data_IF_147987016867
#
_entry.id   IF_147987016867
#
_cell.length_a   1.000
_cell.length_b   1.000
_cell.length_c   1.000
_cell.angle_alpha   90.00
_cell.angle_beta   90.00
_cell.angle_gamma   90.00
#
_symmetry.space_group_name_H-M   'P 1'
#
loop_
_entity.id
_entity.type
_entity.pdbx_description
1 polymer ?
#
# COMPACT_ATOMS: atom_id res chain seq x y z
N UNK A 1 -35.63 8.21 -15.36
CA UNK A 1 -35.84 7.45 -13.88
C UNK A 1 -36.17 5.70 -13.77
N UNK A 2 -35.26 5.02 -13.64
CA UNK A 2 -35.31 3.35 -13.31
C UNK A 2 -34.23 3.24 -12.69
N UNK A 3 -34.88 2.76 -11.32
CA UNK A 3 -33.93 1.68 -10.77
C UNK A 3 -32.60 0.98 -10.70
N UNK A 4 -31.50 1.33 -10.11
CA UNK A 4 -30.33 0.67 -10.47
C UNK A 4 -29.92 0.57 -8.48
N UNK A 5 -30.49 0.02 -7.71
CA UNK A 5 -30.05 -0.53 -6.51
C UNK A 5 -30.90 -2.05 -6.08
N UNK A 6 -30.37 -2.83 -7.22
CA UNK A 6 -30.41 -4.12 -6.95
C UNK A 6 -28.95 -4.81 -6.69
N UNK A 7 -28.57 -5.21 -4.67
CA UNK A 7 -27.33 -5.52 -4.58
C UNK A 7 -27.36 -7.30 -5.41
N UNK A 8 -26.38 -7.81 -6.06
CA UNK A 8 -25.99 -8.60 -6.60
C UNK A 8 -26.59 -10.02 -5.17
N UNK A 9 -27.30 -10.76 -5.24
CA UNK A 9 -26.66 -12.29 -4.24
C UNK A 9 -25.81 -13.70 -4.56
N UNK A 10 -25.30 -13.13 -3.78
CA UNK A 10 -24.36 -14.57 -3.59
C UNK A 10 -23.09 -13.90 -4.32
N UNK A 11 -21.78 -14.49 -3.96
CA UNK A 11 -20.58 -13.91 -4.26
C UNK A 11 -19.97 -15.27 -5.09
N UNK A 12 -18.68 -14.34 -6.29
CA UNK A 12 -17.68 -15.35 -6.66
C UNK A 12 -16.36 -15.50 -5.71
N UNK A 13 -16.03 -16.56 -5.85
CA UNK A 13 -15.00 -17.39 -5.08
C UNK A 13 -14.74 -16.30 -3.81
N UNK A 14 -14.48 -17.08 -2.44
CA UNK A 14 -14.91 -15.46 -1.49
C UNK A 14 -13.54 -15.01 -0.81
N UNK A 15 -12.61 -14.63 -0.93
CA UNK A 15 -11.92 -13.64 -0.85
C UNK A 15 -11.05 -12.67 -1.59
N UNK A 16 -11.58 -11.52 -1.66
CA UNK A 16 -11.27 -10.53 -2.26
C UNK A 16 -9.73 -9.54 -2.02
N UNK A 17 -9.20 -10.24 -0.74
CA UNK A 17 -7.62 -9.87 -0.74
C UNK A 17 -6.53 -11.03 -0.84
N UNK A 18 -5.29 -10.40 -0.65
CA UNK A 18 -4.34 -11.43 -0.63
C UNK A 18 -3.53 -11.10 0.79
N UNK A 19 -2.84 -12.08 1.86
CA UNK A 19 -1.96 -11.54 2.86
C UNK A 19 -0.63 -11.61 2.23
N UNK A 20 -0.04 -10.25 2.46
CA UNK A 20 1.60 -10.41 2.04
C UNK A 20 2.31 -11.71 3.15
N UNK A 21 3.57 -12.07 3.10
CA UNK A 21 3.87 -12.98 3.08
C UNK A 21 5.64 -12.81 4.06
N UNK A 22 5.96 -11.45 3.72
CA UNK A 22 6.86 -11.04 3.66
C UNK A 22 6.93 -10.81 5.53
N UNK A 23 8.21 -10.77 6.33
CA UNK A 23 8.19 -10.55 7.87
C UNK A 23 7.54 -10.14 8.15
N UNK A 24 6.87 -10.08 9.31
CA UNK A 24 6.40 -9.14 10.27
C UNK A 24 6.65 -8.28 11.42
N UNK A 25 8.11 -8.75 11.49
CA UNK A 25 8.39 -7.98 12.78
C UNK A 25 9.90 -7.92 11.98
N UNK A 26 10.49 -6.88 12.77
CA UNK A 26 12.20 -6.21 12.22
C UNK A 26 12.55 -6.27 13.81
N UNK A 27 12.46 -7.17 14.85
CA UNK A 27 13.43 -7.72 15.75
C UNK A 27 14.60 -8.49 15.47
N UNK A 28 13.84 -9.11 14.56
CA UNK A 28 15.55 -10.21 13.90
C UNK A 28 15.76 -9.65 12.76
N UNK A 29 17.09 -8.66 12.23
CA UNK A 29 17.63 -8.25 11.56
C UNK A 29 18.07 -9.14 10.17
N UNK A 30 18.18 -10.43 10.55
CA UNK A 30 18.12 -11.08 9.64
C UNK A 30 17.29 -12.08 9.52
N UNK A 31 16.25 -12.21 9.87
CA UNK A 31 14.92 -12.44 9.41
C UNK A 31 14.49 -11.72 8.74
N UNK A 32 14.22 -10.48 8.53
CA UNK A 32 14.12 -9.38 7.79
C UNK A 32 14.70 -9.64 6.16
N UNK A 33 15.93 -9.74 6.17
CA UNK A 33 16.83 -10.46 5.53
C UNK A 33 16.72 -11.19 4.39
N UNK A 34 16.98 -12.38 5.42
CA UNK A 34 16.68 -13.65 4.95
C UNK A 34 15.22 -13.86 4.27
N UNK A 35 14.11 -13.50 4.34
CA UNK A 35 12.91 -13.03 3.99
C UNK A 35 12.95 -12.29 2.48
N UNK A 36 13.67 -11.09 2.30
CA UNK A 36 13.98 -10.61 1.06
C UNK A 36 14.93 -11.24 0.09
N UNK A 37 15.92 -12.00 1.05
CA UNK A 37 16.23 -12.90 -0.10
C UNK A 37 15.69 -14.18 -0.68
N UNK A 38 15.00 -15.05 0.08
CA UNK A 38 13.94 -15.70 -0.46
C UNK A 38 13.40 -15.42 -1.56
N UNK A 39 12.61 -14.05 -1.38
CA UNK A 39 12.31 -13.40 -2.66
C UNK A 39 12.75 -13.07 -3.60
N UNK A 40 13.74 -12.75 -3.42
CA UNK A 40 14.73 -11.96 -4.64
C UNK A 40 15.47 -13.49 -5.42
N UNK A 41 15.57 -14.36 -4.89
CA UNK A 41 15.98 -15.49 -4.69
C UNK A 41 15.46 -16.89 -5.16
N UNK A 42 14.36 -16.38 -5.68
CA UNK A 42 12.89 -17.13 -6.22
C UNK A 42 13.22 -17.71 -7.18
N UNK A 43 13.14 -18.80 -7.50
CA UNK A 43 12.91 -19.62 -8.73
C UNK A 43 12.24 -18.88 -9.85
N UNK A 44 11.27 -18.04 -9.21
CA UNK A 44 10.05 -17.44 -10.38
C UNK A 44 10.68 -16.39 -10.53
N UNK A 45 11.56 -15.59 -9.58
CA UNK A 45 12.69 -13.76 -9.93
C UNK A 45 13.27 -14.56 -10.67
N UNK A 46 14.41 -15.68 -10.69
CA UNK A 46 15.19 -15.95 -11.93
C UNK A 46 14.87 -16.23 -13.47
N UNK A 47 13.26 -16.92 -13.47
CA UNK A 47 12.81 -17.11 -14.83
C UNK A 47 12.34 -15.78 -15.36
N UNK A 48 11.74 -14.92 -14.80
CA UNK A 48 11.55 -13.64 -14.64
C UNK A 48 12.60 -12.62 -15.31
N UNK A 49 13.77 -13.14 -14.55
CA UNK A 49 15.29 -12.07 -15.29
C UNK A 49 15.74 -12.69 -16.56
N UNK A 50 15.60 -14.18 -16.84
CA UNK A 50 15.80 -14.90 -17.78
C UNK A 50 15.01 -14.74 -18.84
N UNK A 51 13.96 -14.49 -19.03
CA UNK A 51 12.53 -13.50 -19.90
C UNK A 51 12.99 -12.71 -20.49
N UNK A 52 14.27 -12.12 -19.79
CA UNK A 52 14.62 -10.59 -20.15
C UNK A 52 16.15 -10.93 -20.81
N UNK A 53 16.40 -12.57 -20.56
CA UNK A 53 17.96 -12.55 -21.22
C UNK A 53 18.97 -11.96 -19.86
N UNK A 54 18.59 -11.57 -19.08
CA UNK A 54 19.42 -11.40 -17.70
C UNK A 54 19.75 -12.35 -16.66
N UNK A 55 20.87 -12.00 -15.93
CA UNK A 55 21.15 -13.26 -14.88
C UNK A 55 21.84 -12.13 -13.71
N UNK A 56 21.75 -13.14 -12.74
CA UNK A 56 22.14 -12.24 -11.24
C UNK A 56 23.52 -12.28 -10.96
N UNK A 57 24.81 -11.76 -10.90
CA UNK A 57 26.07 -12.47 -10.69
C UNK A 57 26.63 -12.23 -9.37
N UNK A 58 26.02 -10.81 -8.85
CA UNK A 58 26.64 -11.35 -7.10
C UNK A 58 25.97 -12.18 -6.05
N UNK A 59 26.66 -12.59 -5.29
CA UNK A 59 26.79 -13.70 -4.67
C UNK A 59 26.07 -13.37 -2.91
N UNK A 60 26.63 -11.98 -2.39
CA UNK A 60 26.06 -11.50 -1.53
C UNK A 60 24.68 -10.94 -1.95
N UNK A 61 23.93 -10.85 -0.57
CA UNK A 61 22.53 -10.30 -0.10
C UNK A 61 22.76 -8.65 -1.23
N UNK A 62 23.29 -8.56 0.09
CA UNK A 62 23.65 -6.60 -0.44
C UNK A 62 23.71 -6.36 -2.12
N UNK A 63 25.01 -6.66 -2.71
CA UNK A 63 25.36 -6.89 -3.71
C UNK A 63 24.15 -7.40 -4.98
N UNK A 64 23.22 -8.51 -4.86
CA UNK A 64 22.56 -8.86 -5.50
C UNK A 64 21.17 -7.66 -5.74
N UNK A 65 20.95 -7.03 -4.57
CA UNK A 65 19.62 -6.14 -4.39
C UNK A 65 20.32 -4.75 -5.15
N UNK A 66 21.53 -4.45 -5.06
CA UNK A 66 21.98 -3.90 -5.85
C UNK A 66 21.97 -3.77 -7.24
N UNK A 67 22.30 -4.44 -7.56
CA UNK A 67 22.55 -5.17 -9.26
C UNK A 67 21.20 -5.54 -9.70
N UNK A 68 20.17 -6.11 -8.58
CA UNK A 68 18.91 -6.74 -9.31
C UNK A 68 18.11 -5.19 -9.25
N UNK A 69 18.31 -4.43 -8.92
CA UNK A 69 17.71 -2.74 -8.73
C UNK A 69 17.84 -2.54 -9.78
N UNK A 70 19.25 -2.28 -10.13
CA UNK A 70 19.95 -1.67 -12.13
C UNK A 70 19.10 -2.51 -12.74
N UNK A 71 18.88 -3.48 -12.94
CA UNK A 71 18.75 -4.44 -13.80
C UNK A 71 17.06 -4.44 -13.88
N UNK A 72 16.26 -4.34 -12.97
CA UNK A 72 15.15 -4.05 -13.14
C UNK A 72 14.69 -2.55 -13.29
N UNK A 73 15.37 -1.43 -12.72
CA UNK A 73 15.48 -0.47 -13.64
C UNK A 73 15.40 0.04 -15.03
N UNK A 74 16.41 -0.73 -15.47
CA UNK A 74 16.42 -0.67 -17.06
C UNK A 74 15.07 -1.72 -17.48
N UNK A 75 14.65 -2.78 -17.23
CA UNK A 75 13.75 -3.24 -17.66
C UNK A 75 12.25 -2.63 -17.55
N UNK A 76 11.97 -2.63 -16.46
CA UNK A 76 10.69 -2.42 -15.91
C UNK A 76 10.40 -0.84 -15.14
N UNK A 77 10.90 -0.11 -15.70
CA UNK A 77 10.87 1.23 -15.34
C UNK A 77 9.94 2.04 -16.27
N UNK A 78 8.91 1.37 -16.37
CA UNK A 78 7.79 2.12 -17.45
C UNK A 78 8.08 3.55 -17.26
N UNK A 79 7.57 4.34 -16.23
CA UNK A 79 7.72 5.47 -15.48
C UNK A 79 8.64 6.74 -16.12
N UNK A 80 9.69 6.08 -16.19
CA UNK A 80 10.95 7.05 -16.41
C UNK A 80 11.11 8.57 -15.57
N UNK A 81 10.54 8.27 -13.98
CA UNK A 81 10.61 9.45 -13.45
C UNK A 81 9.14 10.47 -13.92
N UNK A 82 8.04 9.84 -14.00
CA UNK A 82 6.76 10.07 -14.67
C UNK A 82 5.42 9.56 -13.62
N UNK A 83 4.45 10.13 -13.22
CA UNK A 83 3.56 9.89 -12.54
C UNK A 83 3.15 8.20 -12.95
N UNK A 84 2.74 7.52 -12.26
CA UNK A 84 1.94 6.22 -12.88
C UNK A 84 1.47 5.71 -13.54
N UNK A 85 0.25 7.19 -13.58
CA UNK A 85 -0.55 7.35 -14.62
C UNK A 85 -0.56 7.56 -16.02
N UNK A 86 0.76 8.12 -15.92
CA UNK A 86 1.44 8.46 -17.25
C UNK A 86 2.32 7.57 -17.59
N UNK A 87 2.43 6.68 -17.25
CA UNK A 87 3.58 5.84 -17.97
C UNK A 87 2.85 5.10 -18.95
N UNK A 88 3.82 4.57 -19.87
CA UNK A 88 3.30 3.88 -20.99
C UNK A 88 3.79 1.96 -21.21
N UNK A 89 2.41 1.12 -20.54
CA UNK A 89 2.85 -0.08 -20.04
C UNK A 89 2.71 -0.56 -22.18
N UNK A 90 3.82 -1.50 -21.85
CA UNK A 90 4.02 -2.21 -23.43
C UNK A 90 2.62 -3.73 -22.84
N UNK A 91 2.77 -3.81 -24.23
CA UNK A 91 2.43 -5.29 -24.19
C UNK A 91 3.59 -6.63 -24.36
N UNK A 92 3.52 -7.48 -23.49
CA UNK A 92 4.75 -8.15 -22.96
C UNK A 92 4.50 -9.53 -23.65
N UNK A 93 5.30 -10.51 -24.05
CA UNK A 93 5.27 -12.05 -24.21
C UNK A 93 4.78 -12.71 -23.36
N UNK A 94 3.95 -13.27 -23.63
CA UNK A 94 3.33 -14.81 -22.56
C UNK A 94 4.69 -15.54 -21.38
N UNK A 95 5.35 -15.52 -21.99
CA UNK A 95 6.46 -16.03 -20.80
C UNK A 95 6.92 -15.09 -19.72
N UNK A 96 7.11 -13.76 -20.04
CA UNK A 96 7.08 -12.46 -19.24
C UNK A 96 5.95 -12.39 -18.53
N UNK A 97 4.77 -12.17 -18.98
CA UNK A 97 3.43 -12.32 -18.53
C UNK A 97 3.29 -13.69 -17.31
N UNK A 98 3.25 -14.84 -17.73
CA UNK A 98 3.55 -16.19 -16.22
C UNK A 98 4.44 -15.73 -15.58
N UNK A 99 5.58 -15.66 -16.16
CA UNK A 99 6.99 -14.83 -14.99
C UNK A 99 6.65 -14.27 -13.50
N UNK A 100 6.11 -12.68 -14.60
CA UNK A 100 5.75 -11.87 -13.87
C UNK A 100 4.14 -12.07 -12.24
N UNK A 101 3.42 -12.72 -13.06
CA UNK A 101 2.53 -13.48 -12.07
C UNK A 101 3.33 -14.52 -11.31
N UNK A 102 3.77 -15.15 -11.89
CA UNK A 102 4.69 -15.97 -10.59
C UNK A 102 5.44 -15.37 -9.09
N UNK A 103 6.17 -14.27 -9.86
CA UNK A 103 6.87 -13.45 -9.08
C UNK A 103 6.30 -12.60 -7.67
N UNK A 104 4.94 -12.16 -8.38
CA UNK A 104 3.57 -11.80 -7.53
C UNK A 104 3.57 -12.70 -6.72
N UNK A 105 2.71 -14.08 -7.02
CA UNK A 105 2.63 -15.10 -6.50
C UNK A 105 3.17 -15.32 -5.29
N UNK A 106 4.60 -15.50 -5.14
CA UNK A 106 5.49 -15.77 -4.26
C UNK A 106 5.65 -15.01 -2.67
N UNK A 107 5.04 -13.70 -2.81
CA UNK A 107 4.66 -13.03 -1.88
C UNK A 107 3.34 -12.67 -1.34
N UNK A 108 2.50 -13.52 -1.71
CA UNK A 108 0.63 -13.41 -1.60
C UNK A 108 0.47 -14.99 -0.76
N UNK A 109 -0.46 -15.17 0.18
CA UNK A 109 -1.27 -16.42 0.43
C UNK A 109 -2.55 -15.85 0.18
N UNK A 110 -3.49 -16.72 0.22
CA UNK A 110 -4.97 -16.87 0.31
C UNK A 110 -5.04 -16.20 2.01
N UNK A 111 -5.94 -15.70 2.18
CA UNK A 111 -6.58 -16.24 3.59
C UNK A 111 -6.55 -17.35 4.17
N UNK A 112 -6.34 -17.65 5.57
CA UNK A 112 -6.48 -19.24 5.90
C UNK A 112 -7.67 -19.69 6.69
N UNK A 113 -8.18 -18.01 7.14
CA UNK A 113 -9.60 -18.13 7.85
C UNK A 113 -10.10 -16.88 8.17
N UNK A 114 -10.64 -16.21 9.35
CA UNK A 114 -11.63 -15.63 9.92
C UNK A 114 -10.42 -14.40 9.97
N UNK A 115 -10.22 -13.09 9.44
CA UNK A 115 -9.74 -12.16 9.83
C UNK A 115 -9.09 -12.02 11.02
N UNK A 116 -9.13 -11.99 12.40
CA UNK A 116 -9.47 -12.33 13.33
C UNK A 116 -8.15 -13.34 13.93
N UNK A 117 -8.31 -14.55 13.03
CA UNK A 117 -7.51 -15.57 13.24
C UNK A 117 -5.99 -15.38 12.82
N UNK A 118 -6.51 -15.22 11.70
CA UNK A 118 -5.40 -14.94 9.90
C UNK A 118 -4.46 -13.37 10.19
N UNK A 119 -5.02 -12.85 10.61
CA UNK A 119 -4.51 -11.08 10.81
C UNK A 119 -3.95 -10.42 12.20
N UNK A 120 -4.11 -11.38 13.04
CA UNK A 120 -4.50 -11.28 14.56
C UNK A 120 -5.75 -9.74 14.99
N UNK A 121 -5.33 -9.20 16.11
CA UNK A 121 -5.77 -8.14 16.64
C UNK A 121 -5.05 -7.01 16.68
N UNK A 122 -4.80 -6.32 15.32
CA UNK A 122 -4.15 -5.15 14.93
C UNK A 122 -4.81 -3.75 16.06
N UNK A 123 -3.71 -3.11 16.69
CA UNK A 123 -4.08 -1.82 17.38
C UNK A 123 -4.17 -0.47 16.54
N UNK A 124 -3.48 -1.07 15.42
CA UNK A 124 -4.23 0.56 14.23
C UNK A 124 -4.37 -0.13 12.90
N UNK A 125 -5.15 0.28 12.31
CA UNK A 125 -5.69 -0.30 10.85
C UNK A 125 -4.50 0.97 10.10
N UNK A 126 -4.02 1.18 8.81
CA UNK A 126 -3.44 1.88 8.51
C UNK A 126 -3.97 2.00 6.87
N UNK A 127 -4.13 3.09 6.21
CA UNK A 127 -4.63 2.80 4.72
C UNK A 127 -4.29 4.05 3.95
N UNK A 128 -3.08 3.31 3.22
CA UNK A 128 -2.35 4.46 2.41
C UNK A 128 -3.30 5.04 1.31
N UNK A 129 -2.98 6.33 0.66
CA UNK A 129 -3.57 7.23 0.06
C UNK A 129 -3.01 6.73 -1.56
N UNK A 130 -3.85 7.39 -2.32
CA UNK A 130 -3.72 7.24 -3.66
C UNK A 130 -4.32 8.29 -4.57
N UNK A 131 -4.71 7.63 -6.01
CA UNK A 131 -6.47 8.21 -6.38
C UNK A 131 -7.44 7.78 -5.97
N UNK A 132 -8.62 8.51 -6.19
CA UNK A 132 -9.94 8.45 -5.31
C UNK A 132 -10.72 6.90 -5.36
N UNK A 133 -10.01 6.18 -6.46
CA UNK A 133 -10.45 5.01 -6.77
C UNK A 133 -9.97 3.77 -6.09
N UNK A 134 -8.37 4.00 -6.09
CA UNK A 134 -7.51 3.77 -4.99
C UNK A 134 -7.83 3.70 -3.38
N UNK A 135 -8.82 4.93 -2.80
CA UNK A 135 -9.21 5.16 -1.84
C UNK A 135 -10.14 4.42 -1.26
N UNK A 136 -10.96 4.30 -2.41
CA UNK A 136 -12.41 3.36 -2.42
C UNK A 136 -11.83 2.60 -2.49
N UNK A 137 -11.40 1.54 -2.86
CA UNK A 137 -10.75 -0.32 -3.10
C UNK A 137 -10.67 -0.62 -1.67
N UNK A 138 -9.60 0.08 -1.46
CA UNK A 138 -9.43 -0.42 0.46
C UNK A 138 -9.71 0.51 1.50
N UNK A 139 -10.82 1.32 1.22
CA UNK A 139 -11.89 1.62 1.97
C UNK A 139 -12.81 0.48 2.32
N UNK A 140 -13.43 0.02 1.10
CA UNK A 140 -13.88 -1.24 0.93
C UNK A 140 -13.35 -2.53 1.03
N UNK A 141 -12.09 -2.91 1.17
CA UNK A 141 -11.53 -4.07 1.71
C UNK A 141 -11.77 -3.72 3.38
N UNK A 142 -11.02 -2.48 3.91
CA UNK A 142 -11.69 -2.15 5.29
C UNK A 142 -12.96 -2.89 6.32
N UNK A 143 -14.06 -2.00 5.09
CA UNK A 143 -15.08 -2.67 5.45
C UNK A 143 -15.49 -3.86 5.56
N UNK A 144 -14.94 -4.30 4.51
CA UNK A 144 -15.18 -6.28 4.78
C UNK A 144 -14.63 -6.90 5.51
N UNK A 145 -13.44 -6.60 5.35
CA UNK A 145 -12.50 -7.61 6.77
C UNK A 145 -13.10 -6.83 8.04
N UNK A 146 -13.93 -5.40 8.69
CA UNK A 146 -14.64 -5.37 9.63
C UNK A 146 -16.00 -6.36 9.92
N UNK A 147 -16.94 -6.38 8.81
CA UNK A 147 -17.88 -6.99 8.46
C UNK A 147 -17.57 -8.62 9.04
N UNK A 148 -16.24 -9.44 8.45
CA UNK A 148 -16.21 -10.27 8.59
C UNK A 148 -15.31 -10.54 9.81
N UNK A 149 -15.16 -9.70 11.10
CA UNK A 149 -14.65 -10.02 12.29
C UNK A 149 -13.34 -9.50 12.53
N UNK A 150 -12.82 -8.89 12.08
CA UNK A 150 -11.55 -7.86 11.91
C UNK A 150 -11.82 -6.82 13.38
N UNK A 151 -11.17 -7.14 14.41
CA UNK A 151 -11.08 -6.35 15.76
C UNK A 151 -11.43 -4.70 15.43
N UNK A 152 -12.23 -4.25 16.03
CA UNK A 152 -11.82 -2.80 16.07
C UNK A 152 -11.46 -2.34 16.33
N UNK A 153 -10.55 -1.22 15.48
CA UNK A 153 -8.98 -0.43 16.04
C UNK A 153 -9.29 0.64 15.17
N UNK A 154 -8.52 2.07 15.83
CA UNK A 154 -8.33 3.24 15.11
C UNK A 154 -7.52 2.86 13.58
N UNK A 155 -8.69 3.44 12.15
CA UNK A 155 -8.20 3.45 11.01
C UNK A 155 -7.82 4.79 10.71
N UNK A 156 -6.68 4.75 10.09
CA UNK A 156 -5.61 5.78 9.94
C UNK A 156 -5.66 5.52 7.65
N UNK A 157 -7.07 6.90 7.60
CA UNK A 157 -6.57 7.22 5.84
C UNK A 157 -5.13 7.80 5.69
N UNK A 158 -3.51 7.19 5.14
CA UNK A 158 -2.96 8.31 5.26
C UNK A 158 -2.39 8.79 4.01
N UNK A 159 -2.89 9.74 3.54
CA UNK A 159 -3.02 11.27 2.59
C UNK A 159 -1.46 12.07 2.55
N UNK A 160 -1.60 13.01 1.31
CA UNK A 160 -0.85 13.96 0.97
C UNK A 160 -1.60 15.34 0.41
N UNK A 161 -1.26 16.37 0.21
CA UNK A 161 -1.73 17.52 -0.43
C UNK A 161 -1.88 17.46 -1.64
N UNK A 162 -1.54 16.12 -2.58
CA UNK A 162 -1.74 16.56 -4.02
C UNK A 162 -2.87 17.08 -4.42
N UNK A 163 -3.36 17.47 -5.34
CA UNK A 163 -4.31 17.93 -6.42
C UNK A 163 -5.25 16.81 -6.48
N UNK A 164 -5.99 17.05 -6.53
CA UNK A 164 -7.15 16.06 -7.26
C UNK A 164 -6.66 16.23 -8.23
N UNK A 165 -7.32 15.49 -9.62
CA UNK A 165 -7.58 15.41 -11.03
C UNK A 165 -8.71 15.61 -11.34
N UNK A 166 -8.89 16.37 -12.41
CA UNK A 166 -10.54 16.28 -12.70
C UNK A 166 -11.74 14.98 -13.09
N UNK A 167 -10.50 13.74 -13.03
CA UNK A 167 -11.12 12.54 -13.17
C UNK A 167 -11.79 12.16 -11.74
N UNK A 168 -11.13 12.68 -10.47
CA UNK A 168 -11.15 12.32 -9.04
C UNK A 168 -12.21 13.10 -8.92
N UNK A 169 -12.18 14.55 -9.17
CA UNK A 169 -13.52 15.66 -8.62
C UNK A 169 -14.98 15.05 -9.51
N UNK A 170 -14.71 14.63 -10.48
CA UNK A 170 -15.92 14.22 -11.43
C UNK A 170 -16.60 12.88 -10.44
N UNK A 171 -15.57 11.70 -10.19
CA UNK A 171 -16.22 10.89 -9.50
C UNK A 171 -16.46 11.10 -7.87
N UNK A 172 -15.91 12.01 -7.49
CA UNK A 172 -15.95 12.46 -6.15
C UNK A 172 -17.68 12.68 -6.10
N UNK A 173 -18.29 13.37 -7.43
CA UNK A 173 -19.58 14.44 -7.24
C UNK A 173 -20.76 13.36 -7.20
N UNK A 174 -20.18 11.74 -7.88
CA UNK A 174 -21.19 11.14 -8.72
C UNK A 174 -20.93 9.97 -7.18
N UNK A 175 -20.48 9.63 -7.02
CA UNK A 175 -20.51 8.31 -5.64
C UNK A 175 -19.83 8.56 -3.86
N UNK A 176 -19.70 10.32 -3.79
CA UNK A 176 -19.07 9.89 -2.62
C UNK A 176 -20.34 10.99 -1.97
N UNK A 177 -20.90 12.00 -2.72
CA UNK A 177 -21.38 13.04 -1.76
C UNK A 177 -20.75 14.29 -1.26
N UNK A 178 -19.48 14.39 -1.62
CA UNK A 178 -18.82 15.37 -0.87
C UNK A 178 -17.50 15.62 -2.29
N UNK A 179 -16.96 17.45 -1.83
CA UNK A 179 -15.98 17.37 -2.89
C UNK A 179 -14.67 17.20 -2.63
N UNK A 180 -14.10 16.80 -3.32
CA UNK A 180 -12.60 16.06 -3.69
C UNK A 180 -12.05 17.03 -4.26
N UNK A 181 -11.16 17.78 -3.42
CA UNK A 181 -10.10 19.06 -3.99
C UNK A 181 -8.48 18.45 -3.44
N UNK A 182 -8.43 17.69 -2.63
CA UNK A 182 -7.06 17.02 -2.53
C UNK A 182 -7.14 15.54 -2.33
N UNK A 183 -5.48 14.72 -1.96
CA UNK A 183 -6.06 13.19 -1.93
C UNK A 183 -6.36 13.19 -0.14
N UNK A 184 -6.46 13.70 0.84
CA UNK A 184 -6.76 13.96 1.87
C UNK A 184 -8.42 13.48 2.00
N UNK A 185 -8.71 14.61 1.33
CA UNK A 185 -10.30 15.22 0.84
C UNK A 185 -10.85 13.19 0.34
N UNK A 186 -10.14 12.70 -0.90
CA UNK A 186 -10.44 11.85 -1.52
C UNK A 186 -10.36 10.65 -0.27
N UNK A 187 -9.61 10.20 0.39
CA UNK A 187 -9.53 9.36 1.50
C UNK A 187 -10.53 9.52 2.10
N UNK A 188 -10.65 10.80 3.13
CA UNK A 188 -12.38 10.59 3.58
C UNK A 188 -13.69 10.51 3.46
N UNK A 189 -13.41 10.94 1.85
CA UNK A 189 -14.40 10.47 1.20
C UNK A 189 -14.63 8.68 1.28
N UNK A 190 -13.79 8.37 0.70
CA UNK A 190 -13.30 6.77 0.55
C UNK A 190 -14.13 6.40 1.80
N UNK A 191 -12.95 6.42 3.03
CA UNK A 191 -13.63 5.84 4.23
C UNK A 191 -14.81 6.33 4.73
N UNK A 192 -15.31 8.11 4.38
CA UNK A 192 -16.55 7.85 5.23
C UNK A 192 -17.39 7.07 4.13
N UNK A 193 -17.63 6.97 2.53
CA UNK A 193 -18.54 6.17 2.25
C UNK A 193 -18.31 4.71 2.85
N UNK A 194 -17.13 3.91 2.73
CA UNK A 194 -17.04 2.46 3.00
C UNK A 194 -17.43 2.36 4.64
N UNK A 195 -17.36 3.03 5.53
CA UNK A 195 -17.96 3.05 6.52
C UNK A 195 -19.05 3.81 7.08
N UNK A 196 -19.91 4.50 6.36
CA UNK A 196 -21.20 4.94 6.42
C UNK A 196 -21.18 5.84 7.84
N UNK A 197 -19.79 6.40 7.48
CA UNK A 197 -19.90 7.87 8.33
C UNK A 197 -20.63 9.04 7.93
N UNK A 198 -21.25 9.73 8.47
CA UNK A 198 -21.97 10.88 8.00
C UNK A 198 -20.88 11.96 7.31
N UNK A 199 -21.64 12.65 6.21
CA UNK A 199 -20.54 13.27 4.99
C UNK A 199 -19.65 14.34 6.06
N UNK A 200 -18.65 13.71 6.43
CA UNK A 200 -17.56 15.18 6.75
C UNK A 200 -17.56 16.20 5.75
N UNK A 201 -18.31 17.43 5.73
CA UNK A 201 -17.98 18.52 5.25
C UNK A 201 -16.34 18.47 4.61
N UNK A 202 -16.63 18.78 3.54
CA UNK A 202 -14.88 18.83 2.93
C UNK A 202 -15.08 20.76 3.37
N UNK A 203 -13.78 20.68 3.39
CA UNK A 203 -13.36 21.79 4.34
C UNK A 203 -13.47 23.37 3.13
N UNK A 204 -14.24 23.97 3.10
CA UNK A 204 -14.80 25.38 1.71
C UNK A 204 -13.63 25.68 1.64
N UNK A 205 -12.47 26.14 2.30
CA UNK A 205 -11.17 26.76 2.17
C UNK A 205 -10.22 26.27 1.05
N UNK A 206 -10.11 27.02 -0.16
CA UNK A 206 -9.02 26.61 -1.54
C UNK A 206 -7.96 25.94 -1.07
N UNK A 207 -7.24 25.37 -2.02
CA UNK A 207 -6.42 24.20 -1.60
C UNK A 207 -4.79 25.36 -1.14
N UNK A 208 -4.44 25.85 -1.62
CA UNK A 208 -3.65 27.06 -1.21
C UNK A 208 -3.59 27.39 0.26
N UNK A 209 -4.69 27.71 0.69
CA UNK A 209 -4.85 27.89 2.45
C UNK A 209 -4.75 26.73 2.94
N UNK A 210 -5.12 25.58 2.26
CA UNK A 210 -5.01 24.11 3.42
C UNK A 210 -3.21 24.07 4.07
N UNK A 211 -3.22 23.93 5.15
CA UNK A 211 -2.20 23.34 6.11
C UNK A 211 -1.44 22.27 5.23
N UNK A 212 0.11 22.11 5.05
CA UNK A 212 0.41 21.16 4.30
C UNK A 212 0.75 19.89 4.89
N UNK A 213 0.77 20.03 6.43
CA UNK A 213 -0.07 18.88 6.94
C UNK A 213 -1.14 19.00 8.24
N UNK A 214 -1.89 18.19 7.93
CA UNK A 214 -3.58 18.25 8.52
C UNK A 214 -3.60 16.21 9.52
N UNK A 215 -4.38 16.23 10.44
CA UNK A 215 -4.94 15.40 11.15
C UNK A 215 -6.23 15.47 11.51
N UNK A 216 -7.16 14.68 10.66
CA UNK A 216 -8.55 15.11 10.85
C UNK A 216 -9.28 14.17 11.32
N UNK A 217 -10.44 14.14 12.14
CA UNK A 217 -10.91 13.23 12.63
C UNK A 217 -12.01 13.06 11.96
N UNK A 218 -12.47 12.10 11.42
CA UNK A 218 -13.68 11.89 11.06
C UNK A 218 -14.84 11.25 10.96
N UNK A 219 -14.35 9.86 12.54
CA UNK A 219 -15.13 10.15 13.66
C UNK A 219 -14.95 9.78 14.66
N UNK A 220 -15.20 9.89 16.12
CA UNK A 220 -14.47 9.41 17.43
C UNK A 220 -14.45 8.11 17.50
N UNK A 221 -14.48 7.60 19.02
CA UNK A 221 -14.25 6.46 19.77
C UNK A 221 -13.42 5.22 19.47
N UNK A 222 -13.63 4.28 20.19
CA UNK A 222 -12.54 3.22 20.25
C UNK A 222 -12.21 2.59 18.18
N UNK A 223 -12.95 2.71 17.77
CA UNK A 223 -12.85 2.46 16.01
C UNK A 223 -13.18 4.03 15.56
N UNK A 224 -11.81 4.89 15.76
CA UNK A 224 -12.11 6.25 15.12
C UNK A 224 -11.02 5.56 13.67
N UNK A 225 -11.81 6.97 13.55
CA UNK A 225 -11.45 7.18 11.71
C UNK A 225 -10.60 8.58 11.26
N UNK A 226 -9.56 8.10 10.96
CA UNK A 226 -8.62 9.70 11.30
C UNK A 226 -8.11 9.75 9.44
N UNK A 227 -8.30 10.76 9.23
CA UNK A 227 -7.71 11.21 7.85
C UNK A 227 -6.49 11.75 8.72
N UNK A 228 -5.28 11.60 7.83
CA UNK A 228 -4.08 12.44 7.79
C UNK A 228 -3.22 12.72 6.77
N UNK A 229 -3.08 14.31 6.22
CA UNK A 229 -2.45 14.59 5.13
C UNK A 229 -0.65 14.78 5.89
N UNK A 230 0.61 14.04 5.27
CA UNK A 230 1.57 14.17 5.68
C UNK A 230 2.11 15.52 4.96
N UNK A 231 3.24 16.51 5.29
CA UNK A 231 3.43 17.37 4.46
C UNK A 231 4.81 16.83 3.43
N UNK A 232 5.46 17.30 2.35
CA UNK A 232 6.26 17.29 1.80
C UNK A 232 7.60 17.32 2.62
N UNK A 233 8.53 16.48 1.92
CA UNK A 233 9.84 16.88 2.65
C UNK A 233 10.74 17.59 1.93
N UNK A 234 11.66 18.51 2.50
CA UNK A 234 12.20 19.80 1.97
C UNK A 234 13.02 19.34 0.56
N UNK A 235 13.58 17.99 0.45
CA UNK A 235 14.31 18.10 -0.68
C UNK A 235 13.45 16.69 -2.02
N UNK A 236 12.67 16.28 -1.36
CA UNK A 236 11.55 15.19 -2.34
C UNK A 236 11.05 16.08 -3.22
N UNK A 237 10.55 17.44 -3.35
CA UNK A 237 9.49 17.77 -3.93
C UNK A 237 8.04 17.45 -3.72
N UNK A 238 7.67 16.32 -3.49
CA UNK A 238 6.41 15.39 -3.26
C UNK A 238 6.42 14.37 -1.58
N UNK A 239 5.24 14.50 -1.44
CA UNK A 239 5.30 13.35 -0.43
C UNK A 239 5.22 12.04 -0.40
N UNK A 240 5.94 11.19 0.12
CA UNK A 240 6.33 9.84 -0.08
C UNK A 240 5.09 9.05 0.99
N UNK A 241 5.38 7.93 -0.28
CA UNK A 241 4.69 6.46 1.32
C UNK A 241 5.34 6.76 1.97
N UNK A 242 6.88 6.61 2.88
CA UNK A 242 7.63 6.63 3.84
C UNK A 242 7.74 7.89 4.84
N UNK A 243 7.23 8.96 3.94
CA UNK A 243 6.91 10.19 4.47
C UNK A 243 5.83 10.28 5.44
N UNK A 244 4.18 9.82 4.55
CA UNK A 244 3.59 9.50 5.25
C UNK A 244 3.39 8.62 6.81
N UNK A 245 4.63 7.82 6.53
CA UNK A 245 4.59 6.61 7.32
C UNK A 245 5.43 7.19 9.08
N UNK A 246 6.53 7.91 8.34
CA UNK A 246 6.64 9.33 9.56
C UNK A 246 5.88 9.53 10.17
N UNK A 247 5.17 10.15 9.40
CA UNK A 247 4.48 11.42 10.09
C UNK A 247 3.38 10.68 10.60
N UNK A 248 2.67 9.99 10.73
CA UNK A 248 2.16 8.79 11.08
C UNK A 248 2.49 8.57 12.51
N UNK A 249 3.69 7.66 12.72
CA UNK A 249 4.34 7.38 13.46
C UNK A 249 4.65 8.87 14.21
N UNK A 250 4.76 9.94 14.32
CA UNK A 250 5.13 10.85 14.33
C UNK A 250 3.92 11.38 15.63
N UNK A 251 2.62 11.27 15.03
CA UNK A 251 1.20 11.39 15.25
C UNK A 251 0.71 10.50 16.03
N UNK A 252 1.35 9.46 16.62
CA UNK A 252 0.91 8.78 17.21
C UNK A 252 2.13 7.70 18.71
N UNK A 253 1.81 7.27 19.86
CA UNK A 253 2.85 7.12 20.58
C UNK A 253 3.10 5.51 20.59
N UNK A 254 3.63 5.07 19.31
CA UNK A 254 3.65 3.55 19.08
C UNK A 254 5.12 3.07 19.65
N UNK A 255 4.87 1.54 20.30
CA UNK A 255 5.15 0.91 20.66
C UNK A 255 5.63 -0.72 20.66
N UNK A 256 6.11 -1.48 20.78
CA UNK A 256 6.87 -2.65 20.89
C UNK A 256 5.79 -3.55 20.71
N UNK A 257 4.39 -2.93 21.45
CA UNK A 257 3.40 -3.68 21.95
C UNK A 257 2.08 -3.73 20.62
N UNK A 258 2.23 -2.62 19.69
CA UNK A 258 1.86 -2.25 18.70
C UNK A 258 1.38 -3.37 18.31
N UNK A 259 0.07 -3.36 16.94
CA UNK A 259 0.48 -4.46 15.59
C UNK A 259 -0.48 -3.65 14.33
N UNK A 260 0.18 -3.14 13.27
CA UNK A 260 -0.52 -2.34 12.30
C UNK A 260 -0.56 -3.18 11.49
N UNK A 261 -2.05 -3.19 10.69
CA UNK A 261 -2.78 -3.57 9.38
C UNK A 261 -2.16 -2.76 8.92
N UNK A 262 -1.45 -2.98 7.80
CA UNK A 262 -1.74 -2.43 6.42
C UNK A 262 -2.83 -2.80 5.31
N UNK A 263 -4.12 -1.61 4.57
CA UNK A 263 -4.60 -2.38 4.18
C UNK A 263 -4.83 -1.59 2.72
N UNK A 264 -4.07 -1.94 1.94
CA UNK A 264 -4.12 -1.37 0.49
C UNK A 264 -4.22 -2.31 -0.86
N UNK A 265 -4.03 -2.08 -2.17
CA UNK A 265 -4.09 -2.52 -3.24
C UNK A 265 -3.29 -3.56 -3.71
N UNK A 266 -3.46 -4.75 -3.85
CA UNK A 266 -2.26 -6.16 -3.93
C UNK A 266 -1.25 -5.26 -4.76
N UNK A 267 -1.20 -4.71 -5.90
CA UNK A 267 -0.44 -4.51 -6.34
C UNK A 267 0.74 -3.66 -5.88
N UNK A 268 0.49 -2.99 -4.80
CA UNK A 268 1.14 -2.06 -3.99
C UNK A 268 2.06 -2.84 -2.63
N UNK A 269 0.65 -3.47 -1.93
CA UNK A 269 1.23 -3.96 -0.64
C UNK A 269 2.83 -4.55 -0.53
N UNK A 270 3.33 -5.71 -1.64
CA UNK A 270 4.87 -5.87 -1.51
C UNK A 270 5.93 -3.97 -0.99
N UNK A 271 5.99 -3.46 -1.91
CA UNK A 271 6.87 -2.13 -1.43
C UNK A 271 6.27 -1.61 -0.30
N UNK A 272 4.62 -1.16 -0.12
CA UNK A 272 4.48 -0.25 1.16
C UNK A 272 4.58 -1.14 2.38
N UNK A 273 4.67 -2.61 2.52
CA UNK A 273 4.79 -3.44 3.28
C UNK A 273 6.13 -3.57 3.63
N UNK A 274 7.02 -3.62 2.76
CA UNK A 274 8.99 -3.19 2.74
C UNK A 274 9.21 -1.73 3.28
N UNK A 275 8.39 -0.72 2.77
CA UNK A 275 8.82 0.40 3.99
C UNK A 275 8.04 0.88 5.48
N UNK A 276 7.05 -0.16 5.38
CA UNK A 276 6.69 0.14 6.95
C UNK A 276 7.55 -1.07 7.71
N UNK A 277 8.04 -1.90 7.85
CA UNK A 277 9.12 -2.57 8.43
C UNK A 277 10.33 -1.46 8.54
N UNK A 278 10.83 -0.86 7.90
CA UNK A 278 11.83 0.26 7.45
C UNK A 278 11.86 0.78 8.83
N UNK A 279 10.11 1.87 7.83
CA UNK A 279 9.87 3.25 9.03
C UNK A 279 9.09 3.34 10.00
N UNK A 280 8.57 2.13 10.15
CA UNK A 280 7.63 1.75 11.35
C UNK A 280 7.86 0.53 12.09
N UNK A 281 8.30 -0.44 11.69
CA UNK A 281 8.35 -1.91 12.64
C UNK A 281 9.67 -1.39 13.37
N UNK A 282 11.02 -1.30 12.52
CA UNK A 282 11.88 -0.79 12.84
C UNK A 282 12.23 0.11 13.73
N UNK A 283 12.01 0.78 14.16
CA UNK A 283 12.09 1.93 15.18
C UNK A 283 11.29 2.18 16.38
N UNK A 284 10.25 1.00 16.27
CA UNK A 284 9.04 1.08 17.21
C UNK A 284 8.92 0.00 17.90
N UNK A 285 9.31 -1.25 16.89
CA UNK A 285 9.55 -2.47 17.54
C UNK A 285 8.08 -3.05 17.41
N UNK A 286 7.11 -2.53 16.96
CA UNK A 286 5.86 -2.82 16.37
C UNK A 286 5.89 -3.82 15.57
N UNK A 287 4.81 -4.95 15.62
CA UNK A 287 4.20 -5.64 14.46
C UNK A 287 3.58 -5.10 13.07
N UNK A 288 3.90 -5.56 11.67
CA UNK A 288 3.49 -4.81 10.71
C UNK A 288 3.06 -5.96 10.09
N UNK A 289 1.47 -6.08 9.32
CA UNK A 289 0.87 -6.86 8.59
C UNK A 289 0.39 -6.59 7.35
N UNK A 290 0.22 -6.71 6.45
CA UNK A 290 -0.32 -6.20 5.35
C UNK A 290 -0.98 -7.28 4.43
N UNK A 291 -2.44 -6.82 4.30
CA UNK A 291 -3.30 -7.06 2.77
C UNK A 291 -4.12 -5.93 1.60
N UNK A 292 -3.71 -6.75 0.71
CA UNK A 292 -3.68 -5.96 -0.78
C UNK A 292 -5.12 -6.28 -0.93
N UNK A 293 -6.15 -5.86 -1.33
CA UNK A 293 -7.26 -5.88 -1.92
C UNK A 293 -7.14 -5.96 -3.65
N UNK A 294 -8.05 -7.00 -4.24
CA UNK A 294 -7.97 -6.95 -5.70
C UNK A 294 -8.46 -6.46 -6.31
N UNK A 295 -8.19 -5.50 -7.18
CA UNK A 295 -9.00 -4.36 -7.73
C UNK A 295 -10.41 -5.03 -8.87
N UNK A 296 -10.37 -6.05 -8.82
CA UNK A 296 -11.64 -6.77 -9.58
C UNK A 296 -12.40 -7.00 -9.07
N UNK A 297 -12.49 -7.41 -7.38
CA UNK A 297 -13.84 -7.45 -6.15
C UNK A 297 -13.92 -6.26 -5.66
N UNK A 298 -13.67 -4.87 -6.38
CA UNK A 298 -14.67 -4.06 -5.81
C UNK A 298 -16.03 -3.98 -5.99
N UNK A 299 -17.11 -3.19 -4.97
CA UNK A 299 -18.60 -3.82 -5.55
C UNK A 299 -18.71 -2.38 -6.39
N UNK A 300 -18.25 -1.21 -7.09
CA UNK A 300 -18.36 -0.22 -7.58
C UNK A 300 -17.66 -0.71 -8.73
N UNK A 301 -18.49 -0.95 -9.72
CA UNK A 301 -18.09 -1.02 -11.21
C UNK A 301 -16.96 -0.13 -12.01
N UNK A 302 -17.05 1.20 -11.81
CA UNK A 302 -15.85 2.32 -12.01
C UNK A 302 -14.61 1.70 -11.72
N UNK A 303 -14.55 1.08 -10.33
CA UNK A 303 -13.20 0.84 -9.46
C UNK A 303 -12.60 -0.39 -10.39
N UNK A 304 -13.39 -1.11 -10.65
CA UNK A 304 -13.18 -2.38 -11.42
C UNK A 304 -12.56 -2.24 -12.28
N UNK A 305 -11.22 -3.27 -12.15
CA UNK A 305 -10.14 -2.81 -13.35
C UNK A 305 -9.33 -3.76 -13.71
N UNK A 306 -8.45 -4.44 -14.38
CA UNK A 306 -7.29 -5.12 -14.64
C UNK A 306 -6.25 -4.36 -14.73
N UNK A 307 -5.18 -5.13 -13.81
CA UNK A 307 -3.74 -4.25 -13.48
C UNK A 307 -2.89 -5.60 -15.29
N UNK A 308 -2.08 -4.31 -15.65
CA UNK A 308 -1.28 -4.91 -17.11
C UNK A 308 0.03 -5.49 -16.19
N UNK A 309 0.71 -6.26 -16.86
CA UNK A 309 2.11 -7.09 -16.58
C UNK A 309 3.12 -5.65 -16.55
N UNK A 310 3.07 -4.34 -17.26
CA UNK A 310 3.97 -3.19 -17.14
C UNK A 310 3.39 -2.60 -16.00
N UNK A 311 2.30 -2.77 -15.37
CA UNK A 311 1.98 -2.39 -14.25
C UNK A 311 2.61 -3.19 -12.96
N UNK A 312 2.76 -4.20 -12.99
CA UNK A 312 3.16 -5.24 -11.95
C UNK A 312 5.03 -5.52 -12.39
N UNK A 313 5.49 -5.59 -13.11
CA UNK A 313 6.63 -4.94 -13.59
C UNK A 313 7.56 -3.70 -12.73
N UNK A 314 6.29 -3.02 -12.77
CA UNK A 314 6.85 -1.57 -12.22
C UNK A 314 6.75 -1.66 -10.90
N UNK A 315 5.80 -1.86 -9.92
CA UNK A 315 5.47 -1.97 -8.79
C UNK A 315 6.61 -3.38 -8.20
N UNK A 316 6.86 -4.75 -9.12
CA UNK A 316 7.87 -5.34 -8.25
C UNK A 316 9.48 -4.59 -8.33
N UNK A 317 9.83 -3.55 -9.35
CA UNK A 317 10.93 -2.41 -8.93
C UNK A 317 10.56 -1.91 -8.06
N UNK A 318 9.72 -1.17 -7.59
CA UNK A 318 9.22 -0.62 -6.76
C UNK A 318 9.41 -1.17 -5.32
N UNK A 319 9.15 -2.63 -5.22
CA UNK A 319 9.09 -3.74 -4.06
C UNK A 319 10.89 -3.93 -3.98
N UNK A 320 11.56 -4.20 -4.82
CA UNK A 320 13.04 -4.02 -4.70
C UNK A 320 13.91 -2.88 -4.14
N UNK A 321 13.36 -1.65 -4.94
CA UNK A 321 13.44 -0.26 -3.87
C UNK A 321 13.29 -0.38 -2.79
N UNK A 322 12.16 -0.31 -2.44
CA UNK A 322 11.73 -0.75 -0.88
C UNK A 322 12.41 -1.58 -0.21
N UNK A 323 12.90 -2.33 -0.43
CA UNK A 323 13.53 -3.92 0.60
C UNK A 323 15.45 -3.12 0.61
N UNK A 324 15.58 -2.39 -0.10
CA UNK A 324 17.03 -1.86 -0.49
C UNK A 324 16.84 -0.94 0.66
N UNK A 325 15.97 0.18 0.61
CA UNK A 325 15.56 0.95 1.60
C UNK A 325 15.74 0.59 2.88
N UNK A 326 15.05 -0.77 3.18
CA UNK A 326 14.49 -1.31 4.14
C UNK A 326 15.71 -1.91 4.68
N UNK A 327 16.78 -2.12 4.35
CA UNK A 327 18.49 -3.18 4.48
C UNK A 327 19.13 -1.38 4.86
N UNK A 328 19.03 -0.18 4.44
CA UNK A 328 19.64 0.52 4.66
C UNK A 328 19.35 1.29 5.95
N UNK A 329 17.97 1.27 6.43
CA UNK A 329 17.21 1.45 7.39
C UNK A 329 18.00 0.65 8.84
N UNK A 330 18.25 -0.69 7.89
CA UNK A 330 18.65 -2.03 9.12
C UNK A 330 20.12 -1.46 9.59
N UNK A 331 21.11 -0.93 8.86
CA UNK A 331 22.21 -1.03 8.48
C UNK A 331 22.79 0.34 9.50
N UNK A 332 21.95 1.40 9.02
CA UNK A 332 22.15 2.58 10.08
C UNK A 332 21.64 2.53 11.44
N UNK A 333 20.26 1.71 11.86
CA UNK A 333 19.86 0.82 13.22
C UNK A 333 20.71 0.33 13.98
N UNK A 334 21.51 -0.82 13.16
CA UNK A 334 22.32 -1.72 13.62
C UNK A 334 23.53 -0.60 14.06
N UNK A 335 24.32 0.16 13.55
CA UNK A 335 25.50 0.85 13.73
C UNK A 335 25.01 2.13 15.39
N UNK A 336 23.55 2.25 15.06
CA UNK A 336 23.44 3.33 16.30
C UNK A 336 23.07 2.52 17.90
N UNK A 337 22.50 1.41 17.45
CA UNK A 337 22.71 0.26 18.67
C UNK A 337 24.09 0.08 19.02
N UNK A 338 25.46 -0.31 18.54
CA UNK A 338 26.47 -0.65 18.64
C UNK A 338 27.32 0.57 19.06
N UNK A 339 26.63 2.00 18.95
CA UNK A 339 27.44 3.22 19.24
C UNK A 339 27.18 3.45 20.44
N UNK A 340 26.00 3.11 21.16
CA UNK A 340 25.12 3.28 22.85
C UNK A 340 25.85 2.43 23.43
#
# INVERSE_FOLDING_TARGET
MNSLLERPSEPPSSVGYSVITLPEYARDLDELRRGAERWLGSDAMTRLLAAFGKELRESTFRGRLVELEAVAAELFDARRGRERWEADYRDHPREVVDATRAVVAAVYRDPAGPPRGDLGAPTHVLVPGGRLRSCLLRAELVRDLLSAGLPPAPIWGLASRRPATDSEVRLGQEFARGSVQDELDAMSVALGWALDIPQVRAQERPLEERLPAEVRELRGGPASVIGLAAPAEPDAGRVTTAGTYRFFAASTDLSSLDHLLIVTSAIHAPFQHALALGHLALPTGARVTSVGAHITTSALADVRETWSTGEWLQEILSAIRSLRRMDDEVIAFGRDQAGA
#
